data_IF_585609707660
#
_entry.id   IF_585609707660
#
_cell.length_a   1.000
_cell.length_b   1.000
_cell.length_c   1.000
_cell.angle_alpha   90.00
_cell.angle_beta   90.00
_cell.angle_gamma   90.00
#
_symmetry.space_group_name_H-M   'P 1'
#
loop_
_entity.id
_entity.type
_entity.pdbx_description
1 polymer ?
#
# COMPACT_ATOMS: atom_id res chain seq x y z
N UNK A 1 -22.41 15.66 -17.57
CA UNK A 1 -21.10 16.61 -16.84
C UNK A 1 -19.45 16.18 -17.49
N UNK A 2 -19.45 17.14 -18.55
CA UNK A 2 -18.27 16.92 -19.25
C UNK A 2 -17.43 16.81 -17.87
N UNK A 3 -16.22 15.96 -18.12
CA UNK A 3 -15.33 15.45 -17.16
C UNK A 3 -13.65 16.42 -18.10
N UNK A 4 -14.17 17.54 -16.96
CA UNK A 4 -12.73 18.61 -17.02
C UNK A 4 -11.09 17.64 -17.18
N UNK A 5 -10.26 18.38 -17.88
CA UNK A 5 -9.78 17.73 -17.62
C UNK A 5 -8.82 18.30 -16.53
N UNK A 6 -8.34 17.15 -15.61
CA UNK A 6 -7.09 16.91 -14.25
C UNK A 6 -5.94 17.86 -14.53
N UNK A 7 -5.96 19.31 -14.37
CA UNK A 7 -5.41 20.21 -14.38
C UNK A 7 -3.96 19.70 -13.81
N UNK A 8 -2.64 19.57 -13.75
CA UNK A 8 -1.82 19.46 -13.09
C UNK A 8 -1.87 19.82 -11.30
N UNK A 9 -2.19 20.97 -11.11
CA UNK A 9 -3.26 21.10 -9.66
C UNK A 9 -3.22 20.31 -8.65
N UNK A 10 -4.09 19.20 -9.28
CA UNK A 10 -4.80 18.54 -8.74
C UNK A 10 -3.91 17.21 -8.11
N UNK A 11 -2.95 16.69 -8.76
CA UNK A 11 -1.85 15.85 -8.14
C UNK A 11 -1.31 16.72 -6.90
N UNK A 12 -0.76 17.87 -7.01
CA UNK A 12 -0.41 18.87 -5.84
C UNK A 12 -1.41 18.87 -4.53
N UNK A 13 -3.15 18.65 -4.85
CA UNK A 13 -3.52 18.82 -4.18
C UNK A 13 -3.84 17.86 -2.96
N UNK A 14 -3.56 16.46 -4.01
CA UNK A 14 -3.48 15.20 -2.92
C UNK A 14 -1.68 15.01 -2.92
N UNK A 15 -0.64 15.66 -2.61
CA UNK A 15 0.35 15.45 -1.95
C UNK A 15 0.90 14.32 -2.73
N UNK A 16 0.62 14.03 -3.91
CA UNK A 16 1.05 12.98 -4.96
C UNK A 16 2.20 13.76 -5.87
N UNK A 17 3.99 13.38 -5.20
CA UNK A 17 5.10 13.80 -5.62
C UNK A 17 5.26 13.45 -6.53
N UNK A 18 6.29 14.06 -7.26
CA UNK A 18 6.86 13.35 -8.75
C UNK A 18 8.07 11.98 -8.61
N UNK A 19 7.57 11.33 -7.57
CA UNK A 19 9.07 10.40 -7.62
C UNK A 19 8.02 9.22 -6.74
N UNK A 20 7.33 8.68 -7.70
CA UNK A 20 6.82 6.60 -7.42
C UNK A 20 8.10 6.00 -7.47
N UNK A 21 8.71 5.62 -6.90
CA UNK A 21 10.69 4.67 -7.23
C UNK A 21 11.55 5.46 -6.24
N UNK A 22 11.74 6.75 -5.52
CA UNK A 22 12.55 6.78 -4.88
C UNK A 22 12.07 6.66 -3.38
N UNK A 23 12.65 5.96 -2.55
CA UNK A 23 12.40 5.76 -1.03
C UNK A 23 12.19 7.18 -0.99
N UNK A 24 11.55 7.55 -0.15
CA UNK A 24 10.72 9.21 0.67
C UNK A 24 12.66 9.79 1.61
N UNK A 25 13.03 10.32 1.10
CA UNK A 25 14.37 10.89 1.87
C UNK A 25 13.23 11.80 3.06
N UNK A 26 13.30 11.27 4.35
CA UNK A 26 12.32 11.91 5.65
C UNK A 26 12.58 13.64 5.58
N UNK A 27 11.37 14.41 5.99
CA UNK A 27 11.14 15.17 6.98
C UNK A 27 10.80 16.72 6.28
N UNK A 28 9.76 17.47 6.54
CA UNK A 28 9.86 18.37 6.89
C UNK A 28 8.34 18.86 7.25
N UNK A 29 8.07 18.37 8.36
CA UNK A 29 6.40 18.92 8.48
C UNK A 29 6.38 19.80 9.62
N UNK A 30 5.62 21.13 9.37
CA UNK A 30 6.26 21.73 10.10
C UNK A 30 5.11 21.36 11.02
N UNK A 31 5.37 21.18 12.95
CA UNK A 31 4.22 20.95 13.72
C UNK A 31 2.90 21.82 14.15
N UNK A 32 1.91 21.35 13.54
CA UNK A 32 0.54 22.18 13.91
C UNK A 32 0.62 21.91 15.52
N UNK A 33 1.12 22.76 16.45
CA UNK A 33 0.73 22.49 17.95
C UNK A 33 -0.94 22.55 17.84
N UNK A 34 -1.43 21.93 18.59
CA UNK A 34 -2.87 21.97 19.75
C UNK A 34 -2.38 23.40 20.36
N UNK A 35 -3.44 23.75 20.49
CA UNK A 35 -4.05 24.74 21.41
C UNK A 35 -4.50 24.31 22.55
N UNK A 36 -3.43 24.99 23.47
CA UNK A 36 -4.15 25.04 24.50
C UNK A 36 -3.19 23.59 25.84
N UNK A 37 -2.30 24.08 26.73
CA UNK A 37 -2.02 24.36 28.26
C UNK A 37 -0.89 24.62 28.25
N UNK A 38 -0.65 25.93 29.40
CA UNK A 38 0.64 26.55 29.60
C UNK A 38 0.93 25.70 30.35
N UNK A 39 2.45 25.05 30.67
CA UNK A 39 3.58 24.90 31.72
C UNK A 39 4.67 25.52 31.05
N UNK A 40 5.38 26.53 32.04
CA UNK A 40 6.22 27.25 32.08
C UNK A 40 7.25 26.72 33.58
N UNK A 41 9.01 26.04 32.41
CA UNK A 41 9.90 26.86 33.26
C UNK A 41 11.16 26.57 32.30
N UNK A 42 12.34 27.37 32.62
CA UNK A 42 13.26 27.69 31.75
C UNK A 42 14.44 27.11 31.85
N UNK A 43 15.55 27.60 31.63
CA UNK A 43 17.04 27.14 31.94
C UNK A 43 17.79 25.87 30.70
N UNK A 44 18.80 26.07 29.96
CA UNK A 44 19.90 26.57 29.76
C UNK A 44 20.91 25.41 28.92
N UNK A 45 22.29 25.55 28.53
CA UNK A 45 22.48 25.51 27.22
C UNK A 45 23.46 24.43 26.55
N UNK A 46 23.51 24.02 25.41
CA UNK A 46 24.21 24.03 24.45
C UNK A 46 25.92 23.62 24.87
N UNK A 47 26.52 22.51 23.85
CA UNK A 47 27.40 22.63 23.43
C UNK A 47 27.83 20.82 23.30
N UNK A 48 28.42 20.39 21.76
CA UNK A 48 29.17 21.10 20.84
C UNK A 48 30.48 19.27 20.50
N UNK A 49 30.84 19.60 19.10
CA UNK A 49 32.02 18.82 18.67
C UNK A 49 31.82 17.38 18.52
N UNK A 50 32.42 16.51 17.66
CA UNK A 50 33.23 16.57 16.60
C UNK A 50 33.32 15.86 15.37
N UNK A 51 34.10 15.88 14.18
CA UNK A 51 34.08 14.15 12.84
C UNK A 51 35.22 13.89 13.42
N UNK A 52 35.09 13.09 12.94
CA UNK A 52 36.47 12.09 12.52
C UNK A 52 36.11 11.83 10.56
N UNK A 53 37.00 11.85 10.12
CA UNK A 53 37.06 11.61 8.47
C UNK A 53 37.88 10.36 8.51
N UNK A 54 38.10 8.93 8.25
CA UNK A 54 39.14 8.13 7.98
C UNK A 54 39.28 7.35 6.62
N UNK A 55 40.61 7.86 6.31
CA UNK A 55 41.23 7.48 4.67
C UNK A 55 41.64 6.39 4.54
N UNK A 56 41.46 5.68 3.62
CA UNK A 56 42.27 4.61 2.87
C UNK A 56 42.61 4.61 1.75
N UNK A 57 44.05 4.54 1.45
CA UNK A 57 44.90 4.75 0.24
C UNK A 57 45.27 2.82 -0.09
N UNK A 58 45.56 3.01 -1.33
CA UNK A 58 45.13 1.36 -2.00
C UNK A 58 46.66 0.70 -2.46
N UNK A 59 46.48 -0.48 -3.04
CA UNK A 59 47.47 -1.50 -3.04
C UNK A 59 48.03 -2.73 -2.90
N UNK A 60 47.93 -4.33 -3.18
CA UNK A 60 48.53 -4.33 -4.28
C UNK A 60 48.14 -5.58 -4.59
N UNK A 61 48.38 -6.22 -6.00
CA UNK A 61 48.32 -7.37 -6.78
C UNK A 61 47.42 -8.63 -6.69
N UNK A 62 46.30 -9.50 -7.85
CA UNK A 62 47.53 -9.86 -8.93
C UNK A 62 47.26 -11.28 -8.54
N UNK A 63 46.09 -12.15 -9.35
CA UNK A 63 46.86 -13.37 -10.09
C UNK A 63 45.69 -14.17 -10.77
N UNK A 64 45.87 -13.89 -12.42
CA UNK A 64 45.17 -15.08 -13.39
C UNK A 64 44.16 -15.39 -13.30
N UNK A 65 43.02 -15.20 -14.41
CA UNK A 65 42.38 -16.02 -15.27
C UNK A 65 41.93 -17.26 -15.59
N UNK A 66 40.41 -17.20 -15.37
CA UNK A 66 40.25 -17.99 -17.33
C UNK A 66 38.80 -18.11 -17.69
N UNK A 67 38.07 -17.77 -18.72
CA UNK A 67 37.19 -18.03 -19.22
C UNK A 67 36.07 -17.20 -19.50
N UNK A 68 35.90 -16.17 -20.10
CA UNK A 68 35.01 -15.02 -20.47
C UNK A 68 34.14 -16.01 -21.65
N UNK A 69 33.20 -16.38 -21.08
CA UNK A 69 32.04 -17.09 -22.74
C UNK A 69 31.54 -15.71 -22.99
N UNK A 70 31.30 -15.40 -24.11
CA UNK A 70 30.67 -14.64 -25.24
C UNK A 70 29.01 -15.02 -24.78
N UNK A 71 27.70 -14.78 -24.51
CA UNK A 71 27.00 -14.76 -24.88
C UNK A 71 26.28 -14.77 -26.04
N UNK A 72 25.78 -16.12 -26.85
CA UNK A 72 25.26 -16.30 -27.96
C UNK A 72 24.29 -15.49 -28.58
N UNK A 73 24.34 -14.63 -29.94
CA UNK A 73 23.32 -14.24 -30.58
C UNK A 73 22.09 -14.12 -30.22
N UNK A 74 21.48 -15.90 -29.63
CA UNK A 74 20.19 -16.47 -29.30
C UNK A 74 19.80 -15.38 -28.28
N UNK A 75 20.29 -14.80 -27.60
CA UNK A 75 20.09 -14.53 -26.08
C UNK A 75 19.97 -12.79 -26.12
N UNK A 76 20.70 -12.32 -26.95
CA UNK A 76 20.41 -10.75 -27.55
C UNK A 76 19.02 -10.51 -28.22
N UNK A 77 18.41 -11.43 -29.13
CA UNK A 77 17.67 -11.82 -30.01
C UNK A 77 16.50 -11.69 -29.13
N UNK A 78 16.09 -12.12 -28.24
CA UNK A 78 14.74 -12.89 -27.19
C UNK A 78 14.71 -11.42 -25.88
N UNK A 79 15.81 -11.09 -25.66
CA UNK A 79 15.65 -9.64 -25.18
C UNK A 79 15.61 -8.34 -25.39
N UNK A 80 16.05 -8.52 -27.01
CA UNK A 80 15.58 -7.41 -28.11
C UNK A 80 13.95 -7.48 -28.70
N UNK A 81 13.48 -8.65 -28.62
CA UNK A 81 11.92 -8.62 -28.98
C UNK A 81 11.08 -8.56 -27.70
N UNK A 82 11.71 -8.75 -26.26
CA UNK A 82 11.01 -8.26 -25.27
C UNK A 82 10.66 -6.70 -24.81
N UNK A 83 11.95 -6.13 -25.22
CA UNK A 83 12.24 -4.62 -25.26
C UNK A 83 11.21 -4.25 -26.15
N UNK A 84 11.42 -4.71 -27.29
CA UNK A 84 10.55 -4.19 -28.62
C UNK A 84 9.22 -4.41 -28.15
N UNK A 85 8.34 -5.19 -27.30
CA UNK A 85 7.15 -5.31 -27.32
C UNK A 85 6.57 -4.24 -26.19
N UNK A 86 7.72 -4.00 -25.60
CA UNK A 86 7.62 -3.33 -23.88
C UNK A 86 7.28 -1.56 -24.46
N UNK A 87 7.82 -1.33 -25.62
CA UNK A 87 7.84 -0.56 -26.43
C UNK A 87 6.76 0.36 -27.04
N UNK A 88 5.82 -0.70 -27.49
CA UNK A 88 5.15 -0.02 -28.20
C UNK A 88 3.37 -0.35 -26.85
N UNK A 89 3.49 -0.97 -25.89
CA UNK A 89 2.53 -0.62 -24.86
C UNK A 89 1.86 0.41 -24.21
N UNK A 90 0.52 1.03 -24.24
CA UNK A 90 0.24 2.06 -23.49
C UNK A 90 0.50 2.21 -22.20
N UNK A 91 0.97 3.27 -21.21
CA UNK A 91 0.96 3.54 -20.09
C UNK A 91 -0.63 3.01 -19.19
N UNK A 92 -1.24 2.88 -19.57
CA UNK A 92 -2.92 2.18 -19.59
C UNK A 92 -2.59 0.60 -19.56
N UNK A 93 -1.95 0.07 -20.76
CA UNK A 93 -2.07 -1.47 -20.62
C UNK A 93 -1.11 -2.05 -19.62
N UNK A 94 -0.05 -0.92 -19.57
CA UNK A 94 1.12 -1.16 -18.13
C UNK A 94 0.66 -1.39 -17.02
N UNK A 95 -0.32 -0.26 -16.81
CA UNK A 95 -0.92 -0.30 -15.30
C UNK A 95 -2.12 -1.59 -14.90
N UNK A 96 -2.63 -2.49 -16.16
CA UNK A 96 -3.50 -3.19 -16.50
C UNK A 96 -2.29 -4.21 -15.98
N UNK A 97 -1.41 -5.08 -16.86
CA UNK A 97 -1.05 -5.82 -16.75
C UNK A 97 0.11 -5.81 -15.00
N UNK A 98 0.06 -4.69 -14.82
CA UNK A 98 1.08 -4.59 -13.55
C UNK A 98 -0.37 -5.02 -12.26
N UNK A 99 -1.33 -4.60 -12.71
CA UNK A 99 -2.74 -4.79 -11.33
C UNK A 99 -3.15 -6.36 -11.52
N UNK A 100 -2.85 -6.96 -12.98
CA UNK A 100 -3.49 -8.14 -12.92
C UNK A 100 -1.77 -8.80 -12.48
N UNK A 101 -0.84 -9.30 -12.77
CA UNK A 101 0.43 -9.71 -12.27
C UNK A 101 -0.39 -9.39 -10.77
N UNK A 102 -0.15 -8.49 -10.06
CA UNK A 102 -0.05 -8.22 -8.29
C UNK A 102 -1.14 -9.86 -7.68
N UNK A 103 -2.30 -9.75 -8.19
CA UNK A 103 -4.05 -11.03 -8.35
C UNK A 103 -3.47 -12.15 -8.92
N UNK A 104 -2.80 -12.48 -9.88
CA UNK A 104 -3.00 -13.87 -10.67
C UNK A 104 -1.46 -13.96 -10.26
N UNK A 105 -0.08 -13.68 -10.27
CA UNK A 105 0.81 -14.13 -9.15
C UNK A 105 0.87 -14.44 -8.04
N UNK A 106 0.50 -15.40 -7.64
CA UNK A 106 0.46 -16.34 -6.16
C UNK A 106 1.71 -15.51 -5.15
N UNK A 107 2.70 -15.91 -5.96
CA UNK A 107 3.86 -14.83 -5.11
C UNK A 107 3.91 -13.71 -3.76
N UNK A 108 4.71 -14.07 -3.05
CA UNK A 108 4.74 -12.56 -1.97
C UNK A 108 5.68 -11.78 -2.56
N UNK A 109 6.75 -12.03 -2.77
CA UNK A 109 7.30 -11.03 -3.69
C UNK A 109 7.26 -9.92 -4.53
N UNK A 110 6.02 -11.33 -5.85
CA UNK A 110 5.54 -10.24 -6.81
C UNK A 110 4.02 -9.28 -6.90
N UNK A 111 3.97 -9.73 -5.54
CA UNK A 111 2.94 -8.76 -4.95
C UNK A 111 3.38 -7.37 -4.50
N UNK A 112 4.59 -7.41 -3.90
CA UNK A 112 5.68 -6.40 -3.46
C UNK A 112 6.65 -5.63 -3.93
N UNK A 113 6.59 -5.95 -6.06
CA UNK A 113 7.01 -5.34 -6.59
C UNK A 113 6.59 -4.08 -6.86
N UNK A 114 7.14 -2.81 -7.42
CA UNK A 114 6.89 -1.38 -7.85
C UNK A 114 6.15 -1.80 -8.71
N UNK A 115 5.63 -0.86 -9.79
CA UNK A 115 4.90 -0.55 -10.74
C UNK A 115 6.54 0.02 -11.79
N UNK A 116 6.58 0.09 -12.68
CA UNK A 116 7.72 0.42 -13.79
C UNK A 116 8.04 1.71 -13.49
N UNK A 117 8.99 2.25 -13.41
CA UNK A 117 9.56 3.77 -12.75
C UNK A 117 8.90 4.62 -13.73
N UNK A 118 8.38 5.61 -13.43
CA UNK A 118 7.34 6.88 -14.40
C UNK A 118 6.52 5.89 -14.77
N UNK A 119 5.86 5.04 -14.93
CA UNK A 119 4.37 4.75 -15.01
C UNK A 119 3.74 5.88 -15.01
N UNK A 120 3.40 6.54 -13.68
CA UNK A 120 2.89 7.87 -12.74
C UNK A 120 2.80 8.69 -14.17
N UNK A 121 4.06 9.46 -14.80
CA UNK A 121 4.23 10.39 -15.36
C UNK A 121 3.72 9.76 -16.92
N UNK A 122 4.00 8.97 -17.21
CA UNK A 122 3.07 8.59 -18.87
C UNK A 122 1.84 8.54 -18.73
N UNK A 123 0.66 7.53 -17.29
CA UNK A 123 -0.30 7.94 -17.52
C UNK A 123 -0.95 8.98 -17.39
N UNK A 124 -0.15 10.40 -16.96
CA UNK A 124 -0.32 11.62 -17.37
C UNK A 124 -0.02 12.32 -18.52
N UNK A 125 0.48 11.69 -19.24
CA UNK A 125 1.31 12.52 -20.15
C UNK A 125 0.35 11.99 -21.73
N UNK A 126 -0.42 10.45 -21.24
CA UNK A 126 -1.20 9.71 -22.42
C UNK A 126 -2.67 10.53 -22.08
N UNK A 127 -3.28 11.06 -21.09
CA UNK A 127 -4.58 11.48 -20.86
C UNK A 127 -4.91 12.71 -22.33
N UNK A 128 -3.26 13.30 -22.01
CA UNK A 128 -3.54 14.79 -22.69
C UNK A 128 -3.15 14.60 -24.20
N UNK A 129 -3.24 13.24 -24.79
CA UNK A 129 -3.52 13.16 -26.37
C UNK A 129 -4.84 13.07 -26.80
N UNK A 130 -5.53 13.97 -27.80
CA UNK A 130 -6.45 13.86 -28.47
C UNK A 130 -7.25 12.69 -28.85
N UNK A 131 -8.04 12.50 -27.55
CA UNK A 131 -8.54 11.22 -27.53
C UNK A 131 -9.77 11.08 -28.54
N UNK A 132 -9.91 9.84 -29.32
CA UNK A 132 -11.24 9.87 -30.75
C UNK A 132 -12.75 9.69 -29.06
N UNK A 133 -13.65 10.75 -29.19
CA UNK A 133 -14.37 10.24 -28.33
C UNK A 133 -15.19 8.69 -28.89
N UNK A 134 -15.18 8.36 -27.47
CA UNK A 134 -15.93 7.09 -27.61
C UNK A 134 -16.49 7.68 -26.03
N UNK A 135 -18.18 8.24 -26.23
CA UNK A 135 -18.57 8.09 -24.69
C UNK A 135 -19.40 6.62 -24.23
N UNK A 136 -18.20 6.38 -23.41
CA UNK A 136 -18.34 5.06 -23.35
C UNK A 136 -18.65 5.48 -21.56
N UNK A 137 -19.91 5.31 -20.98
CA UNK A 137 -20.24 4.97 -19.56
C UNK A 137 -19.02 4.16 -18.74
N UNK A 138 -18.77 4.57 -17.32
CA UNK A 138 -17.81 3.59 -16.45
C UNK A 138 -18.39 1.79 -17.27
N UNK A 139 -17.32 1.62 -17.92
CA UNK A 139 -17.32 0.27 -18.27
C UNK A 139 -16.90 -0.40 -16.81
N UNK A 140 -18.18 -1.35 -16.14
CA UNK A 140 -17.61 -1.63 -15.37
C UNK A 140 -17.20 -3.01 -15.74
N UNK A 141 -15.91 -3.40 -16.15
CA UNK A 141 -14.89 -4.14 -16.44
C UNK A 141 -15.35 -5.24 -15.65
N UNK A 142 -15.52 -7.07 -16.83
CA UNK A 142 -16.26 -7.44 -15.50
C UNK A 142 -14.75 -8.57 -15.48
N UNK A 143 -13.91 -8.14 -14.87
CA UNK A 143 -13.06 -9.00 -13.88
C UNK A 143 -13.55 -9.72 -13.09
N UNK A 144 -13.84 -11.15 -14.02
CA UNK A 144 -14.27 -12.26 -13.16
C UNK A 144 -13.08 -13.13 -12.30
N UNK A 145 -12.90 -12.43 -11.40
CA UNK A 145 -11.32 -12.58 -10.39
C UNK A 145 -12.11 -12.72 -8.92
N UNK A 146 -12.78 -13.60 -8.74
CA UNK A 146 -13.25 -14.02 -7.51
C UNK A 146 -12.30 -13.96 -6.31
N UNK A 147 -11.27 -14.52 -6.44
CA UNK A 147 -10.13 -13.85 -5.27
C UNK A 147 -8.65 -13.79 -6.09
N UNK A 148 -8.24 -13.34 -5.13
CA UNK A 148 -6.40 -13.30 -5.59
C UNK A 148 -5.65 -14.42 -5.71
N UNK A 149 -4.50 -15.03 -6.50
CA UNK A 149 -3.96 -16.42 -6.31
C UNK A 149 -2.66 -15.66 -5.11
N UNK A 150 -2.59 -16.73 -4.14
CA UNK A 150 -1.76 -16.70 -3.67
C UNK A 150 -1.18 -18.30 -3.25
N UNK A 151 -0.35 -18.54 -3.06
CA UNK A 151 0.94 -19.52 -2.77
C UNK A 151 0.68 -19.90 -1.48
N UNK A 152 1.40 -20.88 -1.25
CA UNK A 152 0.75 -21.92 0.02
C UNK A 152 1.30 -21.18 1.01
N UNK A 153 2.58 -20.34 1.14
CA UNK A 153 3.02 -19.88 2.34
C UNK A 153 2.07 -18.59 2.77
N UNK A 154 1.39 -17.99 1.99
CA UNK A 154 0.05 -17.26 2.50
C UNK A 154 -0.77 -16.80 2.00
N UNK A 155 -1.33 -18.36 1.51
CA UNK A 155 -2.58 -18.54 1.33
C UNK A 155 -3.66 -18.13 1.94
N UNK A 156 -4.33 -17.60 1.21
CA UNK A 156 -5.97 -17.25 2.23
C UNK A 156 -6.80 -18.00 2.54
N UNK A 157 -7.50 -18.51 3.62
CA UNK A 157 -8.25 -20.06 3.87
C UNK A 157 -9.92 -19.22 3.15
N UNK A 158 -10.63 -20.78 2.11
CA UNK A 158 -11.82 -20.28 1.84
C UNK A 158 -13.08 -20.34 2.86
N UNK A 159 -12.34 -20.63 3.88
CA UNK A 159 -13.75 -20.77 4.70
C UNK A 159 -13.40 -20.41 5.85
N UNK A 160 -14.80 -20.23 6.71
CA UNK A 160 -14.80 -18.88 8.23
C UNK A 160 -13.70 -19.68 9.24
N UNK A 161 -12.43 -18.99 9.75
CA UNK A 161 -11.10 -19.10 10.69
C UNK A 161 -12.13 -18.81 11.78
N UNK A 162 -12.09 -19.28 12.76
CA UNK A 162 -12.74 -18.89 14.21
C UNK A 162 -11.20 -18.17 14.69
N UNK A 163 -11.36 -17.55 15.29
CA UNK A 163 -10.04 -16.54 16.49
C UNK A 163 -8.72 -16.82 15.50
N UNK A 164 -8.53 -16.52 14.19
CA UNK A 164 -6.81 -16.71 13.63
C UNK A 164 -6.92 -14.69 13.17
N UNK A 165 -8.27 -14.20 13.50
CA UNK A 165 -8.36 -12.80 13.16
C UNK A 165 -7.50 -11.81 14.81
N UNK A 166 -7.53 -12.45 15.52
CA UNK A 166 -7.82 -12.26 16.91
C UNK A 166 -6.08 -11.31 16.73
N UNK A 167 -5.98 -9.94 17.05
CA UNK A 167 -4.57 -9.22 17.56
C UNK A 167 -4.19 -9.88 18.92
N UNK A 168 -2.80 -10.20 19.08
CA UNK A 168 -2.48 -10.21 20.30
C UNK A 168 -2.60 -8.99 21.26
N UNK A 169 -3.49 -9.18 22.71
CA UNK A 169 -3.16 -8.28 23.64
C UNK A 169 -2.16 -7.31 24.05
N UNK A 170 -2.93 -6.14 24.54
CA UNK A 170 -1.28 -5.47 25.01
C UNK A 170 -0.50 -5.91 25.79
N UNK A 171 -0.77 -6.55 26.78
CA UNK A 171 0.32 -7.27 27.62
C UNK A 171 1.15 -7.92 27.25
N UNK A 172 0.30 -8.73 26.33
CA UNK A 172 1.32 -9.94 25.73
C UNK A 172 2.26 -9.20 25.03
N UNK A 173 2.08 -8.15 23.88
CA UNK A 173 2.96 -7.82 23.34
C UNK A 173 4.24 -6.63 24.06
N UNK A 174 3.88 -6.23 24.97
CA UNK A 174 4.51 -5.44 26.18
C UNK A 174 5.47 -6.62 26.72
N UNK A 175 5.08 -8.30 26.96
CA UNK A 175 5.57 -9.05 27.62
C UNK A 175 6.40 -10.07 26.42
N UNK A 176 6.18 -9.68 25.21
CA UNK A 176 7.28 -11.11 24.48
C UNK A 176 7.16 -10.36 23.18
N UNK A 177 8.74 -10.59 22.68
CA UNK A 177 8.90 -10.67 21.19
C UNK A 177 8.34 -11.55 20.56
N UNK A 178 7.94 -12.73 20.71
CA UNK A 178 7.54 -13.20 19.74
C UNK A 178 5.78 -12.84 19.08
N UNK A 179 5.18 -12.24 20.52
CA UNK A 179 3.58 -11.46 20.19
C UNK A 179 4.00 -10.19 19.41
N UNK A 180 4.75 -9.72 19.40
CA UNK A 180 5.45 -8.66 18.46
C UNK A 180 5.47 -9.29 17.44
N UNK A 181 5.97 -9.89 17.21
CA UNK A 181 7.01 -10.01 15.98
C UNK A 181 5.11 -11.09 15.00
N UNK A 182 4.30 -11.79 15.80
CA UNK A 182 3.41 -12.09 15.13
C UNK A 182 1.89 -11.01 14.90
N UNK A 183 2.55 -9.95 15.70
CA UNK A 183 1.25 -8.88 15.33
C UNK A 183 1.70 -8.28 14.67
N UNK A 184 2.99 -7.94 13.68
CA UNK A 184 3.29 -7.07 12.60
C UNK A 184 3.41 -8.30 11.35
N UNK A 185 3.39 -9.65 11.70
CA UNK A 185 3.37 -10.46 10.39
C UNK A 185 1.74 -10.17 9.87
N UNK A 186 0.51 -10.13 11.10
CA UNK A 186 -0.65 -9.84 10.68
C UNK A 186 -1.28 -8.39 10.17
N UNK A 187 -0.18 -7.51 10.39
CA UNK A 187 -0.55 -5.85 9.67
C UNK A 187 0.26 -6.37 8.45
N UNK A 188 1.30 -7.06 7.86
CA UNK A 188 1.92 -7.74 7.10
C UNK A 188 0.81 -8.21 5.39
N UNK A 189 0.13 -8.89 6.38
CA UNK A 189 -0.88 -9.57 5.54
C UNK A 189 -2.05 -8.92 5.30
N UNK A 190 -2.22 -7.87 6.43
CA UNK A 190 -3.11 -6.80 5.91
C UNK A 190 -2.84 -5.78 4.64
N UNK A 191 -1.74 -5.36 4.83
CA UNK A 191 -1.18 -4.48 3.70
C UNK A 191 -1.18 -5.32 2.37
N UNK A 192 -0.88 -6.48 2.35
CA UNK A 192 -1.08 -7.46 1.08
C UNK A 192 -2.40 -7.62 0.65
N UNK A 193 -3.38 -7.48 1.49
CA UNK A 193 -4.79 -7.29 1.00
C UNK A 193 -5.13 -6.25 0.28
N UNK A 194 -4.91 -5.15 1.24
CA UNK A 194 -5.23 -3.52 0.60
C UNK A 194 -4.12 -3.68 -0.92
N UNK A 195 -2.63 -3.80 -1.04
CA UNK A 195 -2.47 -4.06 -2.15
C UNK A 195 -3.16 -5.03 -2.95
N UNK A 196 -3.64 -5.85 -3.15
CA UNK A 196 -4.45 -7.03 -4.18
C UNK A 196 -6.40 -5.58 -4.53
N UNK A 197 -6.63 -5.29 -3.14
CA UNK A 197 -7.78 -4.78 -3.26
C UNK A 197 -8.00 -3.67 -4.04
N UNK A 198 -6.71 -2.52 -4.31
CA UNK A 198 -6.43 -1.54 -4.91
C UNK A 198 -5.76 -2.11 -6.46
N UNK A 199 -5.05 -3.10 -6.49
CA UNK A 199 -4.97 -3.56 -7.74
C UNK A 199 -6.34 -3.94 -8.60
N UNK A 200 -6.96 -4.69 -7.73
CA UNK A 200 -8.46 -4.66 -8.23
C UNK A 200 -9.07 -3.80 -8.77
N UNK A 201 -9.41 -2.72 -7.82
CA UNK A 201 -10.26 -1.69 -8.22
C UNK A 201 -9.54 -1.07 -9.42
N UNK A 202 -8.14 -0.53 -9.71
CA UNK A 202 -7.31 -0.09 -10.88
C UNK A 202 -8.45 -1.07 -11.83
N UNK A 203 -8.55 -2.61 -12.23
CA UNK A 203 -8.85 -3.58 -13.16
C UNK A 203 -10.58 -3.30 -13.68
N UNK A 204 -10.99 -2.72 -12.29
CA UNK A 204 -12.38 -2.87 -12.01
C UNK A 204 -13.08 -2.10 -12.43
N UNK A 205 -12.33 -0.61 -12.65
CA UNK A 205 -12.85 0.86 -13.00
C UNK A 205 -11.72 1.27 -14.26
N UNK A 206 -11.47 0.75 -14.86
CA UNK A 206 -10.59 0.88 -16.06
C UNK A 206 -10.42 2.53 -16.71
N UNK A 207 -11.84 2.73 -16.70
CA UNK A 207 -12.44 3.93 -17.34
C UNK A 207 -12.41 5.22 -16.30
N UNK A 208 -12.13 5.28 -14.76
CA UNK A 208 -11.85 5.71 -14.15
C UNK A 208 -11.50 7.12 -14.31
N UNK A 209 -11.37 8.25 -13.56
CA UNK A 209 -10.52 9.48 -14.51
C UNK A 209 -9.18 9.19 -13.75
N UNK A 210 -8.08 9.29 -14.65
CA UNK A 210 -6.88 9.05 -14.32
C UNK A 210 -6.29 9.61 -12.64
N UNK A 211 -6.74 10.73 -12.42
CA UNK A 211 -6.21 11.09 -11.16
C UNK A 211 -6.85 10.63 -10.55
N UNK A 212 -8.08 9.74 -10.30
CA UNK A 212 -8.34 8.53 -9.35
C UNK A 212 -7.24 7.25 -9.30
N UNK A 213 -7.41 6.73 -10.76
CA UNK A 213 -6.20 5.98 -11.23
C UNK A 213 -5.26 5.99 -10.62
N UNK A 214 -4.50 6.92 -10.57
CA UNK A 214 -3.17 7.44 -10.22
C UNK A 214 -3.31 7.37 -8.39
N UNK A 215 -4.04 8.14 -7.84
CA UNK A 215 -4.41 7.71 -6.61
C UNK A 215 -4.39 6.63 -5.52
N UNK A 216 -5.17 5.95 -6.60
CA UNK A 216 -5.16 4.22 -6.02
C UNK A 216 -3.99 3.88 -6.56
N UNK A 217 -3.26 4.17 -7.36
CA UNK A 217 -1.78 3.52 -7.74
C UNK A 217 -1.06 3.42 -6.84
N UNK A 218 -0.63 4.73 -6.32
CA UNK A 218 0.47 5.85 -5.34
C UNK A 218 -0.54 4.72 -4.07
N UNK A 219 -1.41 4.72 -4.05
CA UNK A 219 -2.03 4.22 -2.34
C UNK A 219 -1.47 2.43 -2.24
N UNK A 220 -1.30 1.90 -3.30
CA UNK A 220 -1.15 0.64 -3.89
C UNK A 220 0.49 0.53 -3.73
N UNK A 221 1.14 1.44 -3.91
CA UNK A 221 2.30 1.39 -4.16
C UNK A 221 3.18 2.06 -2.66
N UNK A 222 2.27 2.83 -1.65
CA UNK A 222 2.44 3.04 -0.27
C UNK A 222 2.23 1.49 0.77
N UNK A 223 1.27 0.76 0.31
CA UNK A 223 1.06 -0.28 1.03
C UNK A 223 2.46 -1.33 0.90
N UNK A 224 3.11 -1.09 -0.54
CA UNK A 224 3.99 -2.22 -0.80
C UNK A 224 5.00 -1.89 0.28
N UNK A 225 5.26 -0.69 0.48
CA UNK A 225 6.78 -0.10 1.51
C UNK A 225 5.93 -0.37 2.96
N UNK A 226 4.99 -0.26 3.19
CA UNK A 226 4.28 -0.62 4.55
C UNK A 226 4.14 -2.13 4.87
N UNK A 227 3.52 -2.82 3.78
CA UNK A 227 4.32 -4.57 4.16
C UNK A 227 5.48 -4.90 4.32
N UNK A 228 6.62 -4.01 3.27
CA UNK A 228 8.26 -4.05 3.63
C UNK A 228 8.47 -3.89 4.97
N UNK A 229 8.30 -2.47 5.46
CA UNK A 229 8.73 -2.02 6.87
C UNK A 229 8.51 -3.01 8.13
N UNK A 230 6.95 -3.69 7.94
CA UNK A 230 6.38 -4.61 8.78
C UNK A 230 7.74 -5.71 9.04
N UNK A 231 7.72 -6.56 7.65
CA UNK A 231 8.57 -7.59 7.59
C UNK A 231 10.14 -7.57 8.10
N UNK A 232 10.39 -5.94 8.02
CA UNK A 232 11.74 -6.00 8.30
C UNK A 232 11.68 -5.98 9.53
N UNK A 233 10.74 -5.26 9.95
CA UNK A 233 10.71 -5.18 11.88
C UNK A 233 10.09 -6.64 12.96
N UNK A 234 10.13 -7.10 11.59
CA UNK A 234 9.73 -8.83 12.11
C UNK A 234 11.01 -9.46 12.30
N UNK A 235 11.59 -9.18 10.87
CA UNK A 235 13.20 -10.02 10.66
C UNK A 235 14.10 -9.42 12.44
N UNK A 236 13.92 -8.21 12.14
CA UNK A 236 14.86 -7.56 13.31
C UNK A 236 14.76 -8.16 14.88
N UNK A 237 13.66 -8.01 14.91
CA UNK A 237 12.76 -8.32 16.32
C UNK A 237 12.92 -10.17 16.70
N UNK A 238 12.65 -10.49 15.41
CA UNK A 238 13.39 -12.11 15.08
C UNK A 238 15.05 -12.12 15.44
N UNK A 239 15.74 -11.42 15.27
CA UNK A 239 17.10 -11.61 14.95
C UNK A 239 17.21 -11.39 16.70
N UNK A 240 17.19 -9.89 17.58
CA UNK A 240 17.00 -9.63 18.29
C UNK A 240 17.31 -10.34 19.91
N UNK A 241 15.86 -11.39 19.17
CA UNK A 241 15.51 -12.87 20.19
C UNK A 241 16.33 -13.70 20.33
N UNK A 242 17.73 -13.48 19.70
CA UNK A 242 18.70 -14.71 19.93
C UNK A 242 18.73 -15.60 18.74
N UNK A 243 17.90 -15.78 17.36
CA UNK A 243 17.69 -15.98 16.04
C UNK A 243 18.65 -15.54 15.18
N UNK A 244 20.13 -15.01 15.77
CA UNK A 244 20.85 -14.11 14.84
C UNK A 244 20.97 -14.83 13.64
N UNK A 245 21.88 -16.09 13.88
CA UNK A 245 22.07 -17.07 12.59
C UNK A 245 21.35 -18.13 11.43
N UNK A 246 20.23 -17.90 11.52
CA UNK A 246 19.35 -18.02 10.97
C UNK A 246 18.91 -17.54 9.45
N UNK A 247 19.40 -18.01 8.11
CA UNK A 247 18.69 -17.15 7.20
C UNK A 247 17.46 -16.54 6.86
N UNK A 248 17.19 -15.19 6.49
CA UNK A 248 16.47 -14.48 6.32
C UNK A 248 14.68 -15.30 5.66
N UNK A 249 15.21 -16.83 5.34
CA UNK A 249 14.36 -17.22 4.35
C UNK A 249 13.97 -18.43 5.66
N UNK A 250 14.41 -19.09 6.92
CA UNK A 250 14.55 -19.70 7.54
C UNK A 250 14.11 -19.17 8.88
N UNK A 251 14.02 -17.89 8.81
CA UNK A 251 13.92 -17.27 10.23
C UNK A 251 12.21 -17.51 11.06
N UNK A 252 11.37 -17.75 9.39
CA UNK A 252 9.85 -18.69 9.64
C UNK A 252 9.41 -18.66 8.12
N UNK A 253 8.74 -19.65 7.88
CA UNK A 253 8.53 -20.44 7.02
C UNK A 253 6.93 -19.59 6.61
N UNK A 254 6.40 -18.85 7.45
CA UNK A 254 5.39 -18.04 7.07
C UNK A 254 5.41 -16.19 7.36
N UNK A 255 5.67 -15.39 6.36
CA UNK A 255 5.89 -14.32 6.39
C UNK A 255 4.94 -13.52 7.01
N UNK A 256 3.27 -13.80 6.54
CA UNK A 256 2.18 -13.01 6.87
C UNK A 256 1.55 -13.96 7.73
N UNK A 257 2.57 -14.67 9.01
CA UNK A 257 1.91 -15.60 9.91
C UNK A 257 0.98 -16.94 9.42
N UNK A 258 0.75 -17.59 10.24
CA UNK A 258 0.58 -19.32 10.10
C UNK A 258 -0.94 -19.53 9.04
N UNK A 259 -0.72 -19.73 7.55
CA UNK A 259 -1.42 -20.08 6.91
C UNK A 259 -2.22 -21.01 7.27
N UNK A 260 -3.41 -21.02 6.90
CA UNK A 260 -4.39 -19.97 6.10
C UNK A 260 -5.07 -19.08 7.15
N UNK A 261 -4.45 -18.32 6.00
CA UNK A 261 -4.33 -16.63 6.34
C UNK A 261 -5.88 -16.02 6.63
N UNK A 262 -6.77 -15.08 7.43
CA UNK A 262 -7.86 -15.04 7.14
C UNK A 262 -8.15 -14.00 6.36
N UNK A 263 -9.46 -14.49 5.66
CA UNK A 263 -10.15 -13.66 4.28
C UNK A 263 -11.42 -12.34 4.41
N UNK A 264 -11.24 -12.01 5.87
CA UNK A 264 -12.31 -10.86 5.56
C UNK A 264 -13.01 -10.03 4.56
N UNK A 265 -11.48 -8.95 4.26
CA UNK A 265 -11.79 -8.09 3.45
C UNK A 265 -12.10 -8.81 2.15
N UNK A 266 -11.36 -9.31 1.83
CA UNK A 266 -11.68 -10.09 0.35
C UNK A 266 -12.97 -10.74 0.54
N UNK A 267 -13.83 -11.05 1.43
CA UNK A 267 -15.59 -11.82 1.77
C UNK A 267 -15.99 -10.30 1.55
N UNK A 268 -15.54 -9.77 2.04
CA UNK A 268 -16.38 -7.64 2.19
C UNK A 268 -16.52 -7.57 0.32
N UNK A 269 -15.27 -7.40 -0.48
CA UNK A 269 -15.61 -7.16 -1.81
C UNK A 269 -17.09 -7.95 -2.82
N UNK A 270 -17.70 -9.11 -1.91
CA UNK A 270 -18.53 -9.06 -2.84
C UNK A 270 -19.64 -8.31 -2.46
N UNK A 271 -19.97 -7.93 -1.05
CA UNK A 271 -20.80 -6.72 -1.09
C UNK A 271 -20.76 -5.40 -2.31
N UNK A 272 -19.28 -5.04 -2.16
CA UNK A 272 -19.41 -4.12 -3.12
C UNK A 272 -19.49 -4.65 -4.32
N UNK A 273 -19.23 -5.62 -4.83
CA UNK A 273 -19.48 -6.16 -6.59
C UNK A 273 -21.10 -6.03 -6.28
N UNK A 274 -21.70 -6.67 -5.35
CA UNK A 274 -23.32 -7.00 -5.71
C UNK A 274 -23.90 -4.91 -5.77
N UNK A 275 -23.12 -4.01 -5.06
CA UNK A 275 -23.07 -2.63 -5.05
C UNK A 275 -24.40 -2.27 -6.42
N UNK A 276 -25.42 -1.77 -6.57
CA UNK A 276 -25.90 -0.71 -7.81
C UNK A 276 -24.48 0.21 -8.05
N UNK A 277 -23.75 1.07 -6.77
CA UNK A 277 -22.81 1.92 -7.27
C UNK A 277 -21.66 1.35 -7.03
N UNK A 278 -20.62 0.57 -7.33
CA UNK A 278 -19.48 -0.40 -7.00
C UNK A 278 -18.50 0.40 -6.66
N UNK A 279 -18.28 1.23 -7.48
CA UNK A 279 -17.24 2.15 -7.58
C UNK A 279 -17.06 3.49 -5.92
N UNK A 280 -18.70 4.00 -5.43
CA UNK A 280 -18.88 4.65 -4.59
C UNK A 280 -18.70 3.65 -3.44
N UNK A 281 -19.19 2.14 -3.69
CA UNK A 281 -18.93 0.92 -2.37
C UNK A 281 -17.80 0.76 -2.22
N UNK A 282 -16.92 0.74 -3.43
CA UNK A 282 -15.40 0.45 -3.12
C UNK A 282 -15.01 1.73 -1.93
N UNK A 283 -14.89 3.28 -2.21
CA UNK A 283 -14.33 4.08 -1.73
C UNK A 283 -15.46 4.16 -0.46
N UNK A 284 -16.37 4.08 0.06
CA UNK A 284 -16.52 3.87 1.34
C UNK A 284 -16.16 2.77 1.87
N UNK A 285 -16.39 1.32 1.65
CA UNK A 285 -15.88 0.32 2.56
C UNK A 285 -13.97 -0.25 2.62
N UNK A 286 -13.38 -0.02 1.49
CA UNK A 286 -12.24 0.63 1.14
C UNK A 286 -11.20 1.49 1.86
N UNK A 287 -11.71 2.64 1.19
CA UNK A 287 -10.90 3.84 1.12
C UNK A 287 -11.76 4.53 2.52
N UNK A 288 -12.51 4.35 3.51
CA UNK A 288 -13.19 5.15 4.50
C UNK A 288 -13.24 4.21 5.92
N UNK A 289 -13.56 3.06 5.41
CA UNK A 289 -13.45 1.89 6.83
C UNK A 289 -12.28 1.15 6.91
N UNK A 290 -11.85 0.55 5.96
CA UNK A 290 -10.35 -0.01 6.22
C UNK A 290 -9.32 0.47 5.86
N UNK A 291 -9.57 1.41 5.30
CA UNK A 291 -7.91 2.48 5.63
C UNK A 291 -8.10 3.74 6.63
N UNK A 292 -9.25 4.08 6.91
CA UNK A 292 -9.65 4.54 8.06
C UNK A 292 -9.58 3.78 9.29
N UNK A 293 -9.93 2.86 9.43
CA UNK A 293 -9.46 1.64 10.46
C UNK A 293 -8.05 1.67 10.98
N UNK A 294 -7.22 1.93 10.04
CA UNK A 294 -5.79 1.95 10.56
C UNK A 294 -5.21 3.30 10.81
N UNK A 295 -5.96 4.29 10.88
CA UNK A 295 -5.44 5.48 11.96
C UNK A 295 -5.58 5.52 12.53
N UNK A 296 -6.40 4.47 13.31
CA UNK A 296 -6.84 4.89 15.06
C UNK A 296 -6.15 3.51 15.25
N UNK A 297 -6.03 2.28 14.46
CA UNK A 297 -5.31 1.29 14.98
C UNK A 297 -3.55 1.44 14.99
N UNK A 298 -2.96 2.10 13.84
CA UNK A 298 -1.75 2.87 14.10
C UNK A 298 -1.01 3.65 15.09
N UNK A 299 -2.12 4.48 15.84
CA UNK A 299 -1.17 4.92 16.96
C UNK A 299 -1.66 4.31 18.00
N UNK A 300 -3.09 3.85 18.13
CA UNK A 300 -3.07 2.68 19.13
C UNK A 300 -1.68 1.63 19.41
N UNK A 301 -1.31 0.81 18.21
CA UNK A 301 -0.04 -0.09 17.97
C UNK A 301 0.96 0.78 18.60
N UNK A 302 1.21 1.56 17.99
CA UNK A 302 2.44 2.32 18.43
C UNK A 302 2.42 2.84 19.69
N UNK A 303 1.62 3.42 20.69
CA UNK A 303 1.99 3.50 22.20
C UNK A 303 2.33 2.05 22.28
N UNK A 304 1.72 0.97 22.25
CA UNK A 304 1.90 -0.56 23.11
C UNK A 304 3.51 -0.78 22.67
N UNK A 305 3.78 -0.55 21.29
CA UNK A 305 5.02 -1.02 20.92
C UNK A 305 6.09 -0.21 21.73
N UNK A 306 6.20 0.87 21.83
CA UNK A 306 6.64 2.32 22.38
C UNK A 306 6.55 1.30 24.18
N UNK A 307 5.62 1.07 24.80
CA UNK A 307 5.39 0.65 26.26
C UNK A 307 6.69 -0.52 26.10
N UNK A 308 6.01 -1.20 24.69
CA UNK A 308 7.22 -2.76 25.42
C UNK A 308 8.81 -2.14 24.84
N UNK A 309 8.83 -0.81 25.13
CA UNK A 309 10.39 -0.27 24.68
C UNK A 309 10.81 -0.96 23.20
N UNK A 310 9.95 -0.35 22.29
CA UNK A 310 10.01 -1.08 20.64
C UNK A 310 9.91 0.37 19.82
N UNK A 311 10.95 1.15 20.12
CA UNK A 311 10.71 2.39 19.58
C UNK A 311 10.50 2.38 18.31
N UNK A 312 11.76 1.74 17.79
CA UNK A 312 11.80 1.37 16.16
C UNK A 312 10.18 1.29 15.42
N UNK A 313 9.78 -0.14 15.84
CA UNK A 313 8.68 -0.47 15.44
C UNK A 313 7.59 0.84 15.44
N UNK A 314 7.48 1.05 16.75
CA UNK A 314 6.86 2.58 17.23
C UNK A 314 6.79 3.83 16.49
N UNK A 315 7.85 3.89 16.10
CA UNK A 315 8.69 5.08 14.98
C UNK A 315 7.81 4.55 13.01
N UNK A 316 8.11 3.11 12.76
CA UNK A 316 7.50 2.47 11.87
C UNK A 316 5.58 3.25 11.88
N UNK A 317 4.94 2.94 12.63
CA UNK A 317 3.75 2.76 12.82
C UNK A 317 3.27 4.41 12.53
N UNK A 318 4.23 5.13 13.27
CA UNK A 318 3.97 6.82 13.56
C UNK A 318 4.09 7.15 12.06
N UNK A 319 5.01 6.12 10.97
CA UNK A 319 5.24 7.00 9.44
C UNK A 319 4.12 6.67 8.96
N UNK A 320 4.16 5.16 9.21
CA UNK A 320 2.64 4.69 8.63
C UNK A 320 1.15 5.50 8.86
N UNK A 321 0.74 5.66 10.22
CA UNK A 321 -0.08 6.43 10.19
C UNK A 321 0.02 7.82 9.44
N UNK A 322 0.84 8.39 9.02
CA UNK A 322 0.92 10.15 8.43
C UNK A 322 0.40 10.09 7.39
N UNK A 323 1.67 8.50 6.55
CA UNK A 323 1.06 8.39 5.23
C UNK A 323 -0.49 7.77 4.97
N UNK A 324 -1.29 7.28 5.90
CA UNK A 324 -2.64 6.92 5.61
C UNK A 324 -3.71 8.05 5.72
N UNK A 325 -3.44 9.44 6.63
CA UNK A 325 -3.97 10.07 6.16
C UNK A 325 -4.24 10.35 4.91
N UNK A 326 -3.28 10.36 3.88
CA UNK A 326 -3.75 10.63 2.27
C UNK A 326 -4.69 9.11 1.69
N UNK A 327 -4.14 8.54 1.98
CA UNK A 327 -5.08 7.10 1.50
C UNK A 327 -6.65 7.57 1.99
N UNK A 328 -7.21 7.78 3.61
CA UNK A 328 -8.43 8.17 3.38
C UNK A 328 -8.84 10.08 2.75
N UNK A 329 -8.39 10.40 2.69
CA UNK A 329 -7.99 11.80 1.73
C UNK A 329 -8.46 11.37 1.00
N UNK A 330 -7.46 10.52 -0.12
CA UNK A 330 -8.05 10.45 -1.31
C UNK A 330 -9.59 9.61 -1.81
N UNK A 331 -9.92 8.92 -0.72
CA UNK A 331 -11.00 8.13 -0.98
C UNK A 331 -12.18 9.35 -0.35
N UNK A 332 -12.01 9.97 -0.05
CA UNK A 332 -13.19 11.13 0.59
C UNK A 332 -13.32 11.94 -0.91
N UNK A 333 -12.28 12.46 -1.37
CA UNK A 333 -12.33 13.04 -2.54
C UNK A 333 -13.14 12.40 -3.43
N UNK A 334 -12.49 11.68 -4.03
CA UNK A 334 -13.23 10.85 -4.92
C UNK A 334 -14.61 10.21 -4.66
N UNK A 335 -15.20 10.23 -3.85
CA UNK A 335 -16.42 9.53 -3.21
C UNK A 335 -17.68 11.31 -3.55
N UNK A 336 -17.00 12.59 -2.70
CA UNK A 336 -17.45 13.53 -3.08
C UNK A 336 -17.78 14.04 -4.83
N UNK A 337 -16.48 13.56 -5.92
CA UNK A 337 -16.65 13.87 -7.27
C UNK A 337 -17.31 12.90 -8.08
N UNK A 338 -17.43 11.59 -7.44
CA UNK A 338 -17.91 10.61 -8.55
C UNK A 338 -19.31 10.03 -7.85
N UNK A 339 -19.97 9.22 -6.82
CA UNK A 339 -21.01 9.37 -5.91
C UNK A 339 -22.00 10.05 -6.60
N UNK A 340 -22.97 9.48 -7.10
CA UNK A 340 -23.97 9.86 -8.16
C UNK A 340 -24.79 11.18 -7.20
N UNK A 341 -25.22 12.06 -7.38
CA UNK A 341 -26.04 12.89 -6.27
C UNK A 341 -27.57 13.25 -7.31
N UNK A 342 -28.68 12.53 -6.46
CA UNK A 342 -29.95 12.41 -6.82
C UNK A 342 -30.76 13.87 -6.01
N UNK A 343 -31.44 14.74 -7.07
CA UNK A 343 -32.42 15.72 -6.13
C UNK A 343 -31.73 16.72 -6.37
N UNK A 344 -32.81 17.82 -5.49
CA UNK A 344 -32.22 19.19 -5.25
C UNK A 344 -30.80 19.88 -4.42
N UNK A 345 -30.94 18.66 -3.82
CA UNK A 345 -29.79 19.10 -2.45
C UNK A 345 -27.89 18.63 -2.99
N UNK A 346 -27.78 18.45 -4.37
CA UNK A 346 -26.67 17.97 -4.94
C UNK A 346 -25.46 18.78 -4.60
N UNK A 347 -25.93 20.27 -3.91
CA UNK A 347 -25.36 21.47 -3.43
C UNK A 347 -24.32 21.42 -2.01
N UNK A 348 -25.47 20.54 -1.21
CA UNK A 348 -24.97 20.58 0.31
C UNK A 348 -25.43 18.85 0.53
N UNK A 349 -24.32 18.04 0.39
CA UNK A 349 -23.99 16.88 0.82
C UNK A 349 -22.86 16.31 1.96
N UNK A 350 -23.28 16.22 2.98
CA UNK A 350 -22.14 15.60 3.70
C UNK A 350 -21.31 14.88 3.92
N UNK A 351 -20.39 14.00 3.45
CA UNK A 351 -19.73 12.84 3.72
C UNK A 351 -20.75 11.74 4.42
N UNK A 352 -20.95 12.16 5.91
CA UNK A 352 -22.09 11.00 6.24
C UNK A 352 -23.01 10.55 5.83
N UNK A 353 -23.54 11.14 4.89
CA UNK A 353 -24.66 10.78 3.70
C UNK A 353 -24.41 10.65 2.70
N UNK A 354 -23.30 10.74 2.34
CA UNK A 354 -22.44 9.72 1.07
C UNK A 354 -22.43 8.43 1.61
N UNK A 355 -21.49 8.61 2.59
CA UNK A 355 -21.05 7.54 3.08
C UNK A 355 -22.02 5.90 3.52
N UNK A 356 -23.19 7.03 4.42
CA UNK A 356 -24.43 5.93 4.06
C UNK A 356 -25.18 5.52 3.36
N UNK A 357 -24.84 6.32 1.99
CA UNK A 357 -26.04 6.11 0.95
C UNK A 357 -25.42 4.59 0.45
N UNK A 358 -24.00 4.57 -0.15
CA UNK A 358 -23.00 3.53 -0.72
C UNK A 358 -22.58 2.80 0.33
N UNK A 359 -22.07 3.12 1.24
CA UNK A 359 -20.96 2.15 2.01
C UNK A 359 -22.18 0.24 1.80
N UNK A 360 -21.60 -0.01 1.20
CA UNK A 360 -22.02 -1.64 1.02
C UNK A 360 -21.34 -2.47 2.06
N UNK A 361 -21.96 -2.45 3.30
CA UNK A 361 -21.40 -3.46 4.00
C UNK A 361 -21.99 -4.85 3.60
N UNK A 362 -21.19 -5.67 4.44
CA UNK A 362 -21.44 -6.96 4.41
C UNK A 362 -22.49 -6.88 5.69
N UNK A 363 -23.23 -7.63 6.01
CA UNK A 363 -23.85 -7.85 7.14
C UNK A 363 -22.44 -8.65 8.18
N UNK A 364 -21.83 -7.87 8.79
CA UNK A 364 -21.01 -8.11 9.71
C UNK A 364 -22.26 -8.77 10.83
N UNK A 365 -22.43 -9.93 10.94
CA UNK A 365 -23.09 -10.68 11.83
C UNK A 365 -21.99 -10.45 12.93
N UNK A 366 -21.95 -9.83 13.86
CA UNK A 366 -21.74 -9.72 14.96
C UNK A 366 -21.91 -11.12 16.15
N UNK A 367 -21.29 -11.75 15.74
CA UNK A 367 -21.20 -13.36 16.24
C UNK A 367 -21.38 -12.80 17.79
N UNK A 368 -22.47 -12.97 18.63
CA UNK A 368 -22.43 -12.77 19.88
C UNK A 368 -21.76 -13.26 20.82
#
# INVERSE_FOLDING_TARGET
VRAEPVKASLLQEFGISDTLGKASPYLNVVPLTPLGQRWSAASGPAAGGLGVFLLLDPRVASSSSSGRRQPSLTAAAASRDGSARLAQLSAKDELDMFARRILEDGRLATKLEPPAEGLDKRLIAEQNLPQVSKDVGLADASLDLEWPEREAAIEMSRTPLKGSEQLPKAGQLIASAEARALCLRKFAHHEVCAIELFAWALLRFPDAPVGFRLGLLQTLVEEQVHCKLYLERVADITRADGREDLPQSELEPFPLGRAPLPNSLWKGLGAIRASPEPLAAFLCGVGLTFEAANLDHSLKFRDIFRQAGDDETADVLQRIHDEEIRHVRIARVWLRRLAPRHGADAAHCDDAELYNAYAAFPTFEMSK
#
